data_IF_679613432720
#
_entry.id   IF_679613432720
#
_cell.length_a   1.000
_cell.length_b   1.000
_cell.length_c   1.000
_cell.angle_alpha   90.00
_cell.angle_beta   90.00
_cell.angle_gamma   90.00
#
_symmetry.space_group_name_H-M   'P 1'
#
loop_
_entity.id
_entity.type
_entity.pdbx_description
1 polymer ?
#
# COMPACT_ATOMS: atom_id res chain seq x y z
N UNK A 1 -56.52 -6.30 -40.15
CA UNK A 1 -56.45 -7.82 -40.05
C UNK A 1 -55.23 -7.84 -38.86
N UNK A 2 -55.53 -8.11 -38.23
CA UNK A 2 -56.57 -9.43 -37.65
C UNK A 2 -56.00 -9.95 -36.30
N UNK A 3 -56.50 -9.72 -35.13
CA UNK A 3 -55.48 -10.44 -34.02
C UNK A 3 -55.82 -11.51 -33.84
N UNK A 4 -55.25 -12.61 -32.98
CA UNK A 4 -55.50 -13.62 -31.91
C UNK A 4 -54.32 -13.26 -30.95
N UNK A 5 -55.07 -12.50 -29.43
CA UNK A 5 -55.76 -13.40 -28.77
C UNK A 5 -55.16 -14.22 -27.86
N UNK A 6 -55.14 -13.99 -26.28
CA UNK A 6 -55.12 -14.65 -24.87
C UNK A 6 -53.95 -15.70 -24.75
N UNK A 7 -53.29 -15.68 -23.90
CA UNK A 7 -54.57 -16.31 -22.19
C UNK A 7 -53.75 -15.38 -20.99
N UNK A 8 -55.04 -15.14 -20.21
CA UNK A 8 -54.52 -15.51 -19.29
C UNK A 8 -53.69 -14.94 -17.74
N UNK A 9 -54.11 -14.09 -16.59
CA UNK A 9 -54.87 -14.59 -15.54
C UNK A 9 -54.18 -14.44 -14.70
N UNK A 10 -54.66 -14.05 -13.42
CA UNK A 10 -54.54 -14.24 -11.93
C UNK A 10 -53.40 -13.41 -11.24
N UNK A 11 -53.36 -12.60 -10.56
CA UNK A 11 -52.97 -12.52 -9.26
C UNK A 11 -52.06 -12.93 -8.74
N UNK A 12 -51.21 -12.90 -7.98
CA UNK A 12 -51.02 -12.50 -6.80
C UNK A 12 -50.23 -11.51 -5.87
N UNK A 13 -50.82 -11.07 -5.11
CA UNK A 13 -50.06 -10.26 -3.73
C UNK A 13 -49.44 -10.89 -3.38
N UNK A 14 -47.99 -10.79 -3.26
CA UNK A 14 -46.84 -11.55 -2.31
C UNK A 14 -46.33 -10.57 -1.27
N UNK A 15 -47.16 -10.28 -0.26
CA UNK A 15 -46.69 -9.84 1.04
C UNK A 15 -45.15 -8.73 1.08
N UNK A 16 -44.93 -8.05 1.75
CA UNK A 16 -44.10 -7.37 2.09
C UNK A 16 -43.37 -7.93 3.05
N UNK A 17 -41.95 -8.85 2.95
CA UNK A 17 -41.32 -9.17 3.52
C UNK A 17 -40.24 -8.38 3.85
N UNK A 18 -40.66 -8.06 5.37
CA UNK A 18 -39.31 -7.18 5.79
C UNK A 18 -37.79 -6.85 5.74
N UNK A 19 -37.44 -6.48 5.42
CA UNK A 19 -36.01 -6.37 4.91
C UNK A 19 -35.15 -5.96 6.31
N UNK A 20 -35.13 -7.08 6.85
CA UNK A 20 -34.27 -7.18 8.22
C UNK A 20 -33.04 -6.39 7.93
N UNK A 21 -32.79 -5.68 8.45
CA UNK A 21 -31.47 -5.05 8.56
C UNK A 21 -30.46 -5.98 9.44
N UNK A 22 -30.25 -7.38 8.97
CA UNK A 22 -29.35 -8.11 8.70
C UNK A 22 -27.95 -7.84 8.77
N UNK A 23 -27.34 -7.61 9.43
CA UNK A 23 -25.94 -7.36 9.40
C UNK A 23 -24.96 -8.46 8.69
N UNK A 24 -25.25 -8.06 7.56
CA UNK A 24 -24.13 -9.40 6.91
C UNK A 24 -23.13 -10.14 7.59
N UNK A 25 -22.89 -11.51 8.17
CA UNK A 25 -21.93 -11.62 8.36
C UNK A 25 -20.55 -11.45 7.82
N UNK A 26 -19.82 -10.57 8.29
CA UNK A 26 -18.50 -10.34 8.08
C UNK A 26 -17.66 -11.96 7.09
N UNK A 27 -17.65 -12.55 5.42
CA UNK A 27 -17.60 -13.44 5.43
C UNK A 27 -15.91 -12.86 5.91
N UNK A 28 -15.31 -13.73 7.14
CA UNK A 28 -13.59 -13.65 6.86
C UNK A 28 -13.40 -14.74 6.41
N UNK A 29 -12.59 -14.36 4.97
CA UNK A 29 -11.67 -15.43 3.99
C UNK A 29 -10.60 -16.00 5.13
N UNK A 30 -11.35 -17.27 4.83
CA UNK A 30 -10.45 -18.14 6.17
C UNK A 30 -8.72 -18.57 5.34
N UNK A 31 -8.31 -18.06 5.94
CA UNK A 31 -6.91 -17.63 5.41
C UNK A 31 -6.40 -15.84 5.92
N UNK A 32 -7.32 -15.28 6.48
CA UNK A 32 -6.33 -14.14 7.25
C UNK A 32 -6.31 -14.66 8.62
N UNK A 33 -5.10 -14.31 9.44
CA UNK A 33 -4.35 -14.31 10.50
C UNK A 33 -5.39 -13.70 11.39
N UNK A 34 -5.95 -14.19 12.24
CA UNK A 34 -6.91 -13.72 13.21
C UNK A 34 -6.39 -12.22 13.84
N UNK A 35 -7.71 -11.32 13.78
CA UNK A 35 -7.02 -9.81 13.85
C UNK A 35 -7.44 -9.31 15.49
N UNK A 36 -6.65 -10.22 16.05
CA UNK A 36 -6.23 -9.75 17.67
C UNK A 36 -4.73 -10.11 17.49
N UNK A 37 -3.58 -10.10 16.66
CA UNK A 37 -2.06 -9.98 16.70
C UNK A 37 -1.92 -8.41 16.03
N UNK A 38 -2.58 -7.09 17.04
CA UNK A 38 -2.27 -5.93 16.52
C UNK A 38 -0.20 -5.87 17.27
N UNK A 39 0.34 -6.53 17.79
CA UNK A 39 1.35 -7.20 18.90
C UNK A 39 2.43 -7.95 18.02
N UNK A 40 2.11 -8.53 16.77
CA UNK A 40 3.29 -8.76 16.19
C UNK A 40 4.10 -8.12 14.95
N UNK A 41 4.35 -6.79 15.00
CA UNK A 41 4.96 -6.10 14.31
C UNK A 41 7.09 -6.92 14.42
N UNK A 42 7.31 -7.55 14.14
CA UNK A 42 8.45 -8.27 14.44
C UNK A 42 9.52 -7.09 14.01
N UNK A 43 9.31 -6.00 14.88
CA UNK A 43 9.78 -4.66 14.57
C UNK A 43 11.82 -5.04 14.87
N UNK A 44 11.67 -6.04 15.19
CA UNK A 44 13.38 -6.15 15.44
C UNK A 44 14.20 -6.13 13.68
N UNK A 45 14.03 -5.48 13.29
CA UNK A 45 14.98 -5.21 12.10
C UNK A 45 15.77 -3.81 11.41
N UNK A 46 15.42 -2.81 12.65
CA UNK A 46 15.95 -1.75 12.26
C UNK A 46 17.46 -2.23 13.53
N UNK A 47 18.13 -3.00 12.75
CA UNK A 47 19.35 -3.01 13.26
C UNK A 47 19.82 -1.43 13.93
N UNK A 48 20.26 -1.50 14.80
CA UNK A 48 20.44 0.02 15.95
C UNK A 48 22.29 0.01 15.47
N UNK A 49 22.34 0.58 14.43
CA UNK A 49 23.68 0.88 14.33
C UNK A 49 24.57 1.50 15.55
N UNK A 50 24.51 0.82 16.93
CA UNK A 50 25.07 2.07 17.90
C UNK A 50 24.33 2.72 18.72
N UNK A 51 22.95 1.44 18.68
CA UNK A 51 22.10 2.09 19.63
C UNK A 51 21.21 3.64 20.21
N UNK A 52 21.06 4.14 18.78
CA UNK A 52 20.38 5.24 18.29
C UNK A 52 19.48 5.16 16.82
N UNK A 53 18.36 5.23 17.27
CA UNK A 53 17.67 5.05 15.63
C UNK A 53 17.88 6.52 15.35
N UNK A 54 18.66 5.85 13.26
CA UNK A 54 18.68 6.61 12.68
C UNK A 54 17.69 7.95 12.54
N UNK A 55 17.72 9.24 12.48
CA UNK A 55 16.90 10.05 11.56
C UNK A 55 16.41 9.68 10.05
N UNK A 56 15.21 10.43 9.99
CA UNK A 56 14.33 10.39 8.68
C UNK A 56 15.98 10.38 7.35
N UNK A 57 16.28 11.44 7.71
CA UNK A 57 17.22 12.01 6.43
C UNK A 57 18.35 10.83 6.11
N UNK A 58 19.22 10.35 8.05
CA UNK A 58 20.24 9.49 7.23
C UNK A 58 19.25 7.91 6.64
N UNK A 59 18.40 7.67 7.09
CA UNK A 59 17.28 6.50 6.55
C UNK A 59 17.52 6.61 5.01
N UNK A 60 17.20 7.95 4.78
CA UNK A 60 16.51 8.12 3.13
C UNK A 60 17.96 8.24 2.49
N UNK A 61 19.18 9.05 3.09
CA UNK A 61 20.27 9.27 2.77
C UNK A 61 20.91 7.52 2.66
N UNK A 62 21.03 6.66 2.99
CA UNK A 62 21.30 5.32 3.06
C UNK A 62 20.81 4.67 1.91
N UNK A 63 19.34 4.56 2.05
CA UNK A 63 18.59 3.99 0.57
C UNK A 63 18.72 4.44 -0.67
N UNK A 64 19.33 5.71 -0.51
CA UNK A 64 19.49 6.43 -2.05
C UNK A 64 20.50 5.41 -1.99
N UNK A 65 21.77 5.88 -1.56
CA UNK A 65 23.00 4.85 -1.81
C UNK A 65 23.25 4.02 -2.01
N UNK A 66 21.95 2.95 -1.45
CA UNK A 66 21.95 1.43 -1.53
C UNK A 66 21.13 1.05 -3.07
N UNK A 67 20.17 2.29 -3.35
CA UNK A 67 19.89 1.92 -4.64
C UNK A 67 20.99 2.31 -5.77
N UNK A 68 21.30 3.16 -5.60
CA UNK A 68 22.18 3.76 -6.77
C UNK A 68 23.50 2.34 -7.23
N UNK A 69 23.58 2.05 -6.32
CA UNK A 69 24.64 0.67 -6.30
C UNK A 69 24.02 -0.12 -6.82
N UNK A 70 22.43 -0.52 -6.23
CA UNK A 70 22.14 -1.44 -6.98
C UNK A 70 21.60 -0.99 -8.48
N UNK A 71 21.75 0.30 -8.96
CA UNK A 71 21.34 0.21 -10.71
C UNK A 71 22.68 0.82 -11.16
N UNK A 72 23.86 0.43 -10.73
CA UNK A 72 24.89 1.08 -11.14
C UNK A 72 25.16 2.53 -11.38
N UNK A 73 24.74 3.11 -10.43
CA UNK A 73 24.49 4.66 -10.84
C UNK A 73 23.44 5.13 -12.03
N UNK A 74 22.88 4.06 -12.15
CA UNK A 74 21.59 4.80 -13.38
C UNK A 74 20.85 6.04 -12.29
N UNK A 75 20.92 7.18 -12.25
CA UNK A 75 20.00 8.17 -11.75
C UNK A 75 18.41 8.31 -12.17
N UNK A 76 18.31 7.84 -13.55
CA UNK A 76 16.76 7.80 -13.75
C UNK A 76 16.32 6.32 -13.30
N UNK A 77 17.31 5.18 -13.01
CA UNK A 77 16.15 4.40 -12.70
C UNK A 77 16.40 4.46 -11.03
N UNK A 78 17.39 4.65 -10.31
CA UNK A 78 17.22 5.27 -9.16
C UNK A 78 15.84 5.61 -8.63
N UNK A 79 15.83 6.86 -9.59
CA UNK A 79 13.99 7.94 -9.09
C UNK A 79 13.11 7.53 -9.28
N UNK A 80 13.06 6.36 -10.49
CA UNK A 80 11.57 5.62 -10.62
C UNK A 80 11.39 4.13 -9.17
N UNK A 81 12.67 3.94 -8.60
CA UNK A 81 12.92 2.60 -7.77
C UNK A 81 12.22 3.21 -6.52
N UNK A 82 13.01 4.73 -5.90
CA UNK A 82 12.71 5.50 -5.01
C UNK A 82 11.47 6.14 -5.14
N UNK A 83 10.69 6.06 -6.26
CA UNK A 83 9.19 7.28 -6.51
C UNK A 83 9.46 8.65 -6.72
N UNK A 84 10.65 8.97 -6.04
CA UNK A 84 10.88 10.42 -6.67
C UNK A 84 11.22 10.82 -8.20
N UNK A 85 11.06 12.45 -8.13
CA UNK A 85 11.45 12.92 -8.98
C UNK A 85 12.86 12.61 -9.22
N UNK A 86 13.35 12.91 -10.75
CA UNK A 86 15.04 12.35 -11.08
C UNK A 86 15.72 13.75 -10.13
N UNK A 87 15.14 14.89 -10.27
CA UNK A 87 15.81 16.18 -9.87
C UNK A 87 15.69 16.46 -8.14
N UNK A 88 14.44 15.91 -7.83
CA UNK A 88 14.35 15.79 -6.66
C UNK A 88 15.63 15.06 -6.24
N UNK A 89 15.92 13.56 -6.40
CA UNK A 89 16.94 12.71 -5.93
C UNK A 89 18.59 13.50 -6.22
N UNK A 90 18.95 14.17 -7.23
CA UNK A 90 20.16 14.53 -7.97
C UNK A 90 20.15 16.12 -6.84
N UNK A 91 19.18 16.58 -5.97
CA UNK A 91 19.33 17.53 -4.89
C UNK A 91 19.66 16.99 -3.82
N UNK A 92 18.70 15.92 -3.35
CA UNK A 92 19.19 14.83 -2.00
C UNK A 92 20.64 14.45 -2.21
N UNK A 93 21.42 13.69 -3.83
CA UNK A 93 22.61 13.10 -3.97
C UNK A 93 23.65 14.47 -3.77
N UNK A 94 23.50 15.83 -4.21
CA UNK A 94 24.22 17.40 -3.80
C UNK A 94 24.38 17.44 -2.26
N UNK A 95 23.06 16.97 -1.66
CA UNK A 95 23.05 17.81 -0.08
C UNK A 95 23.84 16.54 0.70
N UNK A 96 24.15 15.11 0.52
CA UNK A 96 25.21 14.79 1.18
C UNK A 96 26.07 14.08 0.38
N UNK A 97 26.56 14.99 -0.62
CA UNK A 97 28.15 15.09 -0.88
C UNK A 97 28.77 16.46 -0.18
N UNK A 98 28.18 17.40 0.06
CA UNK A 98 28.15 18.78 0.80
C UNK A 98 28.23 18.43 2.31
N UNK A 99 27.31 17.19 2.51
CA UNK A 99 27.60 17.03 4.41
C UNK A 99 28.73 16.42 4.62
N UNK A 100 29.07 15.29 3.65
CA UNK A 100 30.69 14.44 3.68
C UNK A 100 31.78 15.57 4.13
N UNK A 101 32.16 15.32 5.44
CA UNK A 101 33.32 16.23 5.96
C UNK A 101 34.47 15.95 4.25
N UNK A 102 35.13 16.05 4.72
CA UNK A 102 36.35 15.86 3.54
C UNK A 102 37.12 16.09 4.65
N UNK A 103 37.94 14.70 5.52
CA UNK A 103 39.27 14.78 6.29
C UNK A 103 40.27 14.40 5.58
#
# INVERSE_FOLDING_TARGET
MGHPRKKRAVAKGRKRKSVSNGIAPLVVPRGMPDTRRSAEWNGAGAELSGGRLPTLEELESEYIRKVLRHVSDNKTRAARILGINRVSLWRKIKSMELSAPVF
#
